data_IF_065906039217
#
_entry.id   IF_065906039217
#
_cell.length_a   1.000
_cell.length_b   1.000
_cell.length_c   1.000
_cell.angle_alpha   90.00
_cell.angle_beta   90.00
_cell.angle_gamma   90.00
#
_symmetry.space_group_name_H-M   'P 1'
#
loop_
_entity.id
_entity.type
_entity.pdbx_description
1 polymer ?
#
# COMPACT_ATOMS: atom_id res chain seq x y z
N UNK A 1 35.19 2.73 -6.23
CA UNK A 1 34.20 3.42 -5.30
C UNK A 1 32.85 3.69 -6.06
N UNK A 2 32.11 3.09 -6.13
CA UNK A 2 31.33 2.87 -4.40
C UNK A 2 30.99 1.72 -5.02
N UNK A 3 30.90 0.28 -4.12
CA UNK A 3 29.88 -0.87 -4.21
C UNK A 3 28.95 -0.50 -3.99
N UNK A 4 28.12 -0.26 -4.97
CA UNK A 4 26.05 -0.02 -4.88
C UNK A 4 25.98 -1.08 -3.96
N UNK A 5 25.58 -1.10 -2.51
CA UNK A 5 25.06 -2.54 -1.76
C UNK A 5 23.92 -2.60 -2.63
N UNK A 6 23.97 -3.80 -2.56
CA UNK A 6 22.25 -4.10 -2.89
C UNK A 6 21.46 -3.98 -1.29
N UNK A 7 21.48 -3.24 -1.24
CA UNK A 7 20.18 -2.81 0.13
C UNK A 7 18.93 -3.40 -0.12
N UNK A 8 19.00 -4.77 0.58
CA UNK A 8 18.20 -5.58 0.12
C UNK A 8 16.93 -5.15 1.19
N UNK A 9 15.98 -4.02 0.89
CA UNK A 9 14.89 -3.60 1.84
C UNK A 9 13.99 -4.26 1.55
N UNK A 10 12.84 -4.74 2.80
CA UNK A 10 11.57 -5.20 2.66
C UNK A 10 10.80 -4.40 1.94
N UNK A 11 10.05 -4.76 1.00
CA UNK A 11 8.99 -4.34 -0.14
C UNK A 11 7.62 -4.93 0.56
N UNK A 12 7.01 -4.20 0.66
CA UNK A 12 5.31 -4.85 -0.01
C UNK A 12 4.74 -5.00 -1.44
N UNK A 13 5.85 -4.19 -1.83
CA UNK A 13 5.12 -4.18 -3.49
C UNK A 13 3.95 -3.44 -4.41
N UNK A 14 3.69 -2.75 -3.12
CA UNK A 14 2.72 -1.39 -3.90
C UNK A 14 2.85 -0.43 -4.62
N UNK A 15 2.30 0.61 -4.93
CA UNK A 15 2.25 2.16 -5.50
C UNK A 15 0.86 2.18 -5.29
N UNK A 16 0.83 3.64 -4.63
CA UNK A 16 -0.14 4.14 -3.95
C UNK A 16 -0.11 5.46 -4.19
N UNK A 17 -0.88 6.27 -3.89
CA UNK A 17 -1.13 7.59 -3.48
C UNK A 17 -1.60 8.26 -1.99
N UNK A 18 -1.44 9.07 -1.46
CA UNK A 18 -2.21 9.43 -0.11
C UNK A 18 -2.79 9.97 -0.14
N UNK A 19 -3.82 9.79 0.39
CA UNK A 19 -5.20 10.17 0.51
C UNK A 19 -5.47 12.04 0.96
N UNK A 20 -6.36 12.65 0.50
CA UNK A 20 -7.18 14.05 1.22
C UNK A 20 -8.42 14.19 0.64
N UNK A 21 -8.83 15.42 0.53
CA UNK A 21 -10.24 15.94 0.68
C UNK A 21 -10.48 15.40 -1.05
N UNK A 22 -9.43 15.91 -1.72
CA UNK A 22 -10.01 15.52 -3.37
C UNK A 22 -9.52 14.36 -3.91
N UNK A 23 -8.50 13.59 -3.07
CA UNK A 23 -8.55 12.35 -3.71
C UNK A 23 -9.29 11.09 -3.48
N UNK A 24 -10.23 11.53 -1.90
CA UNK A 24 -11.00 10.12 -1.53
C UNK A 24 -12.40 11.01 -2.32
N UNK A 25 -12.47 12.27 -2.39
CA UNK A 25 -13.95 12.07 -3.46
C UNK A 25 -13.62 11.56 -4.82
N UNK A 26 -12.33 11.48 -5.84
CA UNK A 26 -12.15 11.04 -6.71
C UNK A 26 -11.62 9.59 -6.82
N UNK A 27 -11.22 9.14 -5.91
CA UNK A 27 -11.70 7.69 -5.79
C UNK A 27 -12.56 7.18 -5.66
N UNK A 28 -13.92 7.86 -4.62
CA UNK A 28 -15.12 7.81 -4.30
C UNK A 28 -15.46 6.48 -2.66
N UNK A 29 -14.06 7.19 -2.20
CA UNK A 29 -13.80 6.02 -0.30
C UNK A 29 -14.24 7.17 0.59
N UNK A 30 -14.58 6.39 1.42
CA UNK A 30 -14.97 7.58 2.75
C UNK A 30 -13.79 8.17 3.30
N UNK A 31 -12.70 7.31 3.25
CA UNK A 31 -11.36 7.32 3.95
C UNK A 31 -11.08 8.78 3.78
N UNK A 32 -10.49 9.84 4.27
CA UNK A 32 -10.01 10.94 4.11
C UNK A 32 -8.86 10.82 4.38
N UNK A 33 -8.03 9.67 4.78
CA UNK A 33 -6.49 9.91 5.43
C UNK A 33 -5.93 8.39 4.93
N UNK A 34 -4.97 8.04 4.74
CA UNK A 34 -4.59 6.99 4.21
C UNK A 34 -3.78 6.66 3.44
N UNK A 35 -3.59 5.45 2.62
CA UNK A 35 -2.74 5.14 1.55
C UNK A 35 -3.86 4.55 0.57
N UNK A 36 -4.37 5.06 -0.77
CA UNK A 36 -4.84 4.55 -1.49
C UNK A 36 -3.89 3.85 -2.57
N UNK A 37 -4.38 2.62 -2.23
CA UNK A 37 -3.87 1.49 -3.63
C UNK A 37 -3.74 1.69 -4.70
N UNK A 38 -2.65 2.43 -5.82
CA UNK A 38 -3.15 2.63 -7.62
C UNK A 38 -2.93 0.98 -8.01
N UNK A 39 -1.55 0.52 -7.94
CA UNK A 39 -0.82 -0.60 -8.23
C UNK A 39 -0.80 -1.74 -7.27
N UNK A 40 -0.74 -3.10 -7.31
CA UNK A 40 -0.15 -4.15 -6.66
C UNK A 40 0.68 -4.86 -7.85
N UNK A 41 2.18 -4.58 -7.26
CA UNK A 41 3.02 -5.67 -8.22
C UNK A 41 2.66 -6.95 -8.14
N UNK A 42 1.99 -7.81 -9.17
CA UNK A 42 2.02 -9.32 -9.42
C UNK A 42 3.27 -9.94 -8.88
N UNK A 43 3.03 -11.15 -7.79
CA UNK A 43 4.26 -11.53 -7.04
C UNK A 43 4.57 -10.89 -6.35
N UNK A 44 4.31 -9.84 -5.23
CA UNK A 44 4.76 -9.58 -4.42
C UNK A 44 3.93 -9.45 -2.97
N UNK A 45 4.51 -8.84 -1.97
CA UNK A 45 4.29 -9.17 -0.72
C UNK A 45 2.24 -9.33 -0.82
N UNK A 46 2.09 -8.02 -1.14
CA UNK A 46 0.77 -7.11 -1.38
C UNK A 46 -0.10 -8.23 -1.60
N UNK A 47 0.43 -8.69 -3.43
CA UNK A 47 -0.29 -9.51 -3.94
C UNK A 47 -0.84 -10.93 -3.05
N UNK A 48 0.11 -11.19 -1.97
CA UNK A 48 0.02 -12.06 -1.45
C UNK A 48 -0.99 -12.44 -0.13
N UNK A 49 -0.89 -10.89 0.33
CA UNK A 49 -1.38 -10.73 1.26
C UNK A 49 -3.28 -10.22 1.12
N UNK A 50 -3.40 -10.91 -0.30
CA UNK A 50 -4.94 -10.01 -1.02
C UNK A 50 -5.18 -8.39 -1.10
N UNK A 51 -4.42 -7.74 -0.90
CA UNK A 51 -3.89 -6.04 -1.44
C UNK A 51 -4.84 -6.01 -2.84
N UNK A 52 -6.01 -5.32 -3.16
CA UNK A 52 -6.50 -5.06 -4.08
C UNK A 52 -6.32 -3.80 -4.44
N UNK A 53 -5.98 -3.43 -5.15
CA UNK A 53 -5.12 -2.06 -6.44
C UNK A 53 -6.54 -1.20 -6.83
N UNK A 54 -6.68 -0.29 -7.20
CA UNK A 54 -7.87 0.01 -8.08
C UNK A 54 -7.85 0.10 -9.25
N UNK A 55 -8.40 -0.02 -9.48
CA UNK A 55 -8.63 -0.35 -11.34
C UNK A 55 -8.14 0.36 -12.29
N UNK A 56 -7.58 0.30 -13.36
CA UNK A 56 -6.69 1.16 -13.82
C UNK A 56 -7.74 2.50 -14.48
N UNK A 57 -6.99 3.34 -14.66
CA UNK A 57 -8.03 4.61 -14.96
C UNK A 57 -8.63 4.60 -16.27
N UNK A 58 -9.63 4.71 -16.26
CA UNK A 58 -10.27 4.14 -17.42
C UNK A 58 -10.41 4.74 -19.06
N UNK A 59 -9.11 5.61 -18.73
CA UNK A 59 -8.89 6.13 -19.62
C UNK A 59 -8.77 7.70 -19.39
N UNK A 60 -9.96 8.29 -18.32
CA UNK A 60 -10.28 9.57 -18.49
C UNK A 60 -9.67 10.09 -17.09
N UNK A 61 -8.80 9.34 -16.90
CA UNK A 61 -7.61 10.09 -15.65
C UNK A 61 -8.37 10.14 -14.28
N UNK A 62 -9.48 9.52 -14.16
CA UNK A 62 -10.34 9.35 -12.39
C UNK A 62 -9.33 7.83 -11.90
N UNK A 63 -9.51 8.47 -10.33
CA UNK A 63 -9.24 7.22 -10.11
C UNK A 63 -10.52 6.40 -9.92
N UNK A 64 -10.17 5.14 -10.29
CA UNK A 64 -11.33 4.39 -10.57
C UNK A 64 -11.31 3.51 -8.82
N UNK A 65 -12.53 3.11 -8.34
CA UNK A 65 -13.02 2.63 -7.22
C UNK A 65 -12.97 1.60 -7.15
N UNK A 66 -12.92 0.33 -6.07
CA UNK A 66 -12.29 -0.81 -5.60
C UNK A 66 -11.41 -0.85 -5.22
N UNK A 67 -10.45 0.33 -5.23
CA UNK A 67 -8.95 -0.06 -4.41
C UNK A 67 -8.81 -0.38 -3.20
N UNK A 68 -7.92 -0.69 -2.29
CA UNK A 68 -7.81 -0.84 -0.94
C UNK A 68 -7.41 0.35 -0.71
N UNK A 69 -7.82 1.02 0.89
CA UNK A 69 -6.82 1.97 1.24
C UNK A 69 -6.46 1.60 3.12
N UNK A 70 -5.36 1.64 2.52
CA UNK A 70 -4.47 1.26 3.94
C UNK A 70 -4.56 3.08 5.20
N UNK A 71 -4.78 2.09 6.41
CA UNK A 71 -4.92 3.20 7.03
C UNK A 71 -4.43 2.64 8.56
N UNK A 72 -3.44 1.54 8.59
CA UNK A 72 -3.18 1.16 9.44
C UNK A 72 -2.13 0.15 9.20
N UNK A 73 -1.21 -0.04 10.15
CA UNK A 73 0.25 -0.65 9.89
C UNK A 73 0.83 -1.02 11.38
N UNK A 74 1.15 -2.67 11.84
CA UNK A 74 1.03 -3.19 12.88
C UNK A 74 0.32 -2.14 14.41
N UNK A 75 -0.81 -1.91 14.15
CA UNK A 75 -1.62 -1.38 14.73
C UNK A 75 -1.65 0.13 14.98
N UNK A 76 -0.33 0.68 14.51
CA UNK A 76 -0.34 1.93 14.16
C UNK A 76 -0.93 2.54 12.45
N UNK A 77 -2.02 3.95 13.14
CA UNK A 77 -2.14 4.59 12.15
C UNK A 77 -1.33 5.13 10.99
N UNK A 78 -2.09 5.10 9.79
CA UNK A 78 -1.17 5.49 8.35
C UNK A 78 -2.11 6.53 7.96
N UNK A 79 -1.49 7.45 7.88
CA UNK A 79 -2.49 9.03 7.30
C UNK A 79 -1.31 9.37 6.35
N UNK A 80 -0.40 8.64 5.96
CA UNK A 80 0.77 9.06 4.31
C UNK A 80 1.03 7.66 4.11
N UNK A 81 1.86 7.94 2.70
CA UNK A 81 2.56 7.07 1.95
C UNK A 81 3.59 6.90 2.46
N UNK A 82 4.32 8.33 3.01
CA UNK A 82 5.71 8.41 3.45
C UNK A 82 5.79 7.67 5.04
N UNK A 83 4.75 7.85 5.25
CA UNK A 83 4.94 7.01 7.01
C UNK A 83 5.42 5.21 6.63
N UNK A 84 4.12 4.90 5.56
CA UNK A 84 3.98 3.67 5.46
C UNK A 84 5.25 3.04 4.93
N UNK A 85 5.95 3.87 3.56
CA UNK A 85 7.25 3.67 3.76
C UNK A 85 8.16 3.53 4.46
N UNK A 86 8.35 4.07 5.46
CA UNK A 86 8.69 4.51 6.53
C UNK A 86 9.24 3.23 7.48
N UNK A 87 7.79 2.72 7.59
CA UNK A 87 7.14 1.58 9.04
C UNK A 87 8.07 0.28 7.77
N UNK A 88 7.54 0.15 6.71
CA UNK A 88 8.43 -0.91 5.81
C UNK A 88 9.65 -0.84 5.54
N UNK A 89 10.28 0.46 5.28
CA UNK A 89 12.18 0.12 5.56
C UNK A 89 12.25 -0.21 6.89
N UNK A 90 11.80 -0.24 7.97
CA UNK A 90 12.10 -0.28 9.14
C UNK A 90 11.79 -2.16 9.81
N UNK A 91 11.35 -2.61 8.40
CA UNK A 91 11.53 -4.05 8.45
C UNK A 91 12.75 -4.82 8.10
N UNK A 92 12.31 -6.11 8.49
CA UNK A 92 13.37 -6.78 7.50
C UNK A 92 12.55 -7.80 6.53
N UNK A 93 13.02 -8.61 5.38
CA UNK A 93 12.64 -9.45 4.65
C UNK A 93 12.52 -10.84 5.32
N UNK A 94 11.06 -10.88 5.10
CA UNK A 94 10.39 -12.41 6.16
C UNK A 94 9.81 -11.83 7.17
N UNK A 95 9.68 -10.57 7.58
CA UNK A 95 8.56 -10.16 8.73
C UNK A 95 7.40 -10.19 8.10
N UNK A 96 6.66 -10.54 9.20
CA UNK A 96 5.22 -11.08 9.14
C UNK A 96 4.52 -9.64 9.51
N UNK A 97 3.63 -8.67 8.72
CA UNK A 97 3.24 -7.22 9.09
C UNK A 97 1.56 -7.75 9.02
N UNK A 98 1.27 -6.80 9.56
CA UNK A 98 -0.62 -6.92 9.59
C UNK A 98 -0.81 -5.23 9.24
N UNK A 99 -1.57 -5.67 8.09
CA UNK A 99 -1.91 -4.13 7.50
C UNK A 99 -3.74 -4.07 7.93
N UNK A 100 -3.94 -2.44 8.03
CA UNK A 100 -5.60 -2.40 8.66
C UNK A 100 -5.51 -1.53 6.52
N UNK A 101 -6.60 -2.53 6.34
CA UNK A 101 -7.38 -1.56 4.81
C UNK A 101 -8.92 -1.45 5.15
N UNK A 102 -9.03 -0.43 4.22
CA UNK A 102 -10.47 -0.12 4.07
C UNK A 102 -10.81 -0.58 2.73
N UNK A 103 -11.85 -1.35 2.66
CA UNK A 103 -12.24 -1.79 1.29
C UNK A 103 -13.88 -2.05 1.23
N UNK A 104 -14.39 -1.26 0.37
CA UNK A 104 -16.06 -1.42 0.29
C UNK A 104 -16.58 -0.43 1.92
N UNK A 105 -15.31 0.46 2.54
CA UNK A 105 -16.38 0.77 3.72
C UNK A 105 -15.96 -0.38 4.86
N UNK A 106 -15.04 -0.99 4.42
CA UNK A 106 -15.31 -2.13 5.77
C UNK A 106 -13.89 -2.06 5.97
N UNK A 107 -13.62 -2.24 7.32
CA UNK A 107 -11.68 -2.27 8.20
C UNK A 107 -11.77 -4.05 7.68
N UNK A 108 -10.91 -4.11 6.97
CA UNK A 108 -10.33 -5.67 6.91
C UNK A 108 -8.83 -5.35 7.56
N UNK A 109 -8.24 -6.74 8.25
CA UNK A 109 -6.90 -6.89 8.50
C UNK A 109 -6.17 -7.63 7.81
N UNK A 110 -5.05 -7.72 7.24
CA UNK A 110 -4.31 -8.72 5.96
C UNK A 110 -3.39 -8.64 6.47
N UNK A 111 -2.61 -9.84 6.81
CA UNK A 111 -1.33 -10.03 7.21
C UNK A 111 -0.41 -10.18 5.83
N UNK A 112 0.71 -9.34 5.74
CA UNK A 112 1.11 -9.69 4.36
C UNK A 112 3.14 -9.96 5.12
N UNK A 113 3.62 -10.90 4.25
CA UNK A 113 4.96 -11.09 4.46
C UNK A 113 5.88 -10.64 3.80
N UNK A 114 6.65 -9.62 4.36
CA UNK A 114 7.36 -8.90 3.03
C UNK A 114 8.61 -9.54 2.80
N UNK A 115 8.69 -9.16 1.17
CA UNK A 115 10.25 -9.71 0.74
C UNK A 115 11.15 -8.82 0.24
N UNK A 116 11.91 -9.66 -0.46
CA UNK A 116 13.03 -8.79 -1.05
C UNK A 116 12.15 -8.51 -2.46
N UNK A 117 11.96 -7.88 -2.91
CA UNK A 117 11.99 -7.37 -4.61
C UNK A 117 12.85 -7.20 -5.15
N UNK A 118 13.70 -8.06 -6.09
CA UNK A 118 14.75 -7.51 -6.97
C UNK A 118 14.11 -7.01 -7.71
N UNK A 119 14.87 -5.49 -7.75
CA UNK A 119 14.83 -4.45 -8.99
C UNK A 119 14.62 -4.99 -10.29
#
# INVERSE_FOLDING_TARGET
>A
MIAGADITHAQLGIAGVTLNALTSADAGVDATQGVYITNVVPGSAADRAGLVAASQPDGEGNLEQGGDVITGFEGVEILTMGQLSRLIDDQDVGDEVTLTVVRDGQVIELTAVLRMWPG
#
